data_IF_953060238884
#
_entry.id   IF_953060238884
#
_cell.length_a   1.000
_cell.length_b   1.000
_cell.length_c   1.000
_cell.angle_alpha   90.00
_cell.angle_beta   90.00
_cell.angle_gamma   90.00
#
_symmetry.space_group_name_H-M   'P 1'
#
loop_
_entity.id
_entity.type
_entity.pdbx_description
1 polymer ?
#
# COMPACT_ATOMS: atom_id res chain seq x y z
N UNK A 1 -32.84 -58.17 -26.03
CA UNK A 1 -32.79 -56.93 -25.47
C UNK A 1 -30.92 -56.63 -25.20
N UNK A 2 -30.57 -55.43 -26.15
CA UNK A 2 -29.60 -54.13 -26.62
C UNK A 2 -29.13 -53.66 -25.64
N UNK A 3 -28.54 -53.65 -24.22
CA UNK A 3 -28.42 -51.98 -23.51
C UNK A 3 -27.15 -51.39 -24.38
N UNK A 4 -27.36 -50.01 -25.27
CA UNK A 4 -26.46 -49.40 -25.74
C UNK A 4 -25.49 -48.23 -24.59
N UNK A 5 -24.49 -48.25 -24.64
CA UNK A 5 -24.08 -47.70 -23.59
C UNK A 5 -23.29 -46.17 -24.29
N UNK A 6 -24.10 -45.42 -24.11
CA UNK A 6 -23.58 -43.92 -24.84
C UNK A 6 -22.13 -43.14 -23.95
N UNK A 7 -21.29 -43.23 -24.29
CA UNK A 7 -19.92 -42.80 -23.45
C UNK A 7 -20.24 -40.69 -24.05
N UNK A 8 -20.39 -39.85 -22.56
CA UNK A 8 -20.42 -38.67 -22.75
C UNK A 8 -19.24 -38.17 -22.28
N UNK A 9 -18.54 -37.56 -23.03
CA UNK A 9 -17.20 -37.06 -23.07
C UNK A 9 -17.42 -35.72 -22.84
N UNK A 10 -17.51 -35.27 -20.98
CA UNK A 10 -17.45 -33.93 -20.37
C UNK A 10 -16.06 -33.60 -20.38
N UNK A 11 -16.00 -32.46 -21.41
CA UNK A 11 -14.99 -31.48 -21.44
C UNK A 11 -15.30 -30.19 -20.07
N UNK A 12 -14.71 -30.51 -19.19
CA UNK A 12 -14.07 -29.99 -18.75
C UNK A 12 -13.21 -28.61 -18.49
N UNK A 13 -13.42 -27.44 -18.84
CA UNK A 13 -12.83 -26.47 -19.33
C UNK A 13 -11.96 -25.90 -17.86
N UNK A 14 -10.65 -26.38 -17.37
CA UNK A 14 -9.86 -25.53 -16.70
C UNK A 14 -9.78 -24.22 -17.02
N UNK A 15 -10.34 -23.53 -16.45
CA UNK A 15 -10.40 -22.16 -16.70
C UNK A 15 -9.88 -21.32 -15.66
N UNK A 16 -8.54 -21.20 -15.28
CA UNK A 16 -8.16 -19.94 -14.06
C UNK A 16 -8.72 -19.98 -13.21
N UNK A 17 -7.97 -20.42 -12.22
CA UNK A 17 -8.59 -20.26 -10.95
C UNK A 17 -6.64 -19.81 -10.13
N UNK A 18 -6.05 -18.71 -11.10
CA UNK A 18 -5.46 -18.09 -10.00
C UNK A 18 -5.94 -16.89 -9.64
N UNK A 19 -6.62 -17.74 -8.30
CA UNK A 19 -6.72 -16.63 -6.99
C UNK A 19 -5.56 -15.93 -7.16
N UNK A 20 -5.46 -15.15 -6.79
CA UNK A 20 -4.02 -14.11 -6.20
C UNK A 20 -4.72 -13.86 -5.14
N UNK A 21 -4.35 -15.04 -4.19
CA UNK A 21 -4.10 -15.08 -2.68
C UNK A 21 -3.46 -13.37 -2.50
N UNK A 22 -3.29 -12.43 -2.43
CA UNK A 22 -2.85 -11.76 -1.53
C UNK A 22 -3.54 -11.38 -0.11
N UNK A 23 -3.45 -12.17 0.22
CA UNK A 23 -4.13 -12.67 1.59
C UNK A 23 -3.67 -10.96 2.60
N UNK A 24 -4.56 -10.36 2.89
CA UNK A 24 -4.27 -9.04 3.35
C UNK A 24 -3.34 -9.09 3.96
N UNK A 25 -2.19 -8.70 4.26
CA UNK A 25 -1.33 -8.70 5.32
C UNK A 25 -1.63 -7.40 6.05
N UNK A 26 -2.01 -8.04 7.09
CA UNK A 26 -2.39 -7.11 8.48
C UNK A 26 -1.67 -5.97 8.44
N UNK A 27 -1.91 -4.86 7.70
CA UNK A 27 -1.31 -3.87 7.83
C UNK A 27 -0.39 -3.02 9.13
N UNK A 28 0.79 -2.83 8.70
CA UNK A 28 1.18 -1.77 10.23
C UNK A 28 0.33 -1.13 10.09
N UNK A 29 -0.98 -0.71 10.57
CA UNK A 29 -1.70 0.20 10.65
C UNK A 29 -1.03 1.41 12.22
N UNK A 30 -0.49 0.98 12.66
CA UNK A 30 0.56 2.47 13.52
C UNK A 30 1.09 3.03 12.29
N UNK A 31 1.41 4.27 13.02
CA UNK A 31 1.95 5.51 12.17
C UNK A 31 3.16 5.98 12.90
N UNK A 32 4.23 5.71 12.59
CA UNK A 32 5.37 5.06 13.65
C UNK A 32 6.24 6.65 13.65
N UNK A 33 6.01 7.22 12.84
CA UNK A 33 6.89 8.13 11.74
C UNK A 33 6.17 9.48 11.43
N UNK A 34 6.94 10.55 11.54
CA UNK A 34 6.04 11.85 10.71
C UNK A 34 6.04 11.84 9.45
N UNK A 35 6.50 10.96 8.35
CA UNK A 35 6.42 10.24 7.23
C UNK A 35 6.83 9.26 6.49
N UNK A 36 6.79 8.76 5.26
CA UNK A 36 7.43 7.60 4.57
C UNK A 36 8.38 8.31 3.68
N UNK A 37 9.75 7.17 3.50
CA UNK A 37 10.54 7.29 3.13
C UNK A 37 10.37 6.21 1.31
N UNK A 38 9.86 6.64 0.68
CA UNK A 38 9.62 5.72 -0.88
C UNK A 38 10.91 5.45 -1.72
N UNK A 39 11.36 4.49 -1.72
CA UNK A 39 12.34 4.15 -3.01
C UNK A 39 11.88 3.59 -4.19
N UNK A 40 12.50 4.49 -4.79
CA UNK A 40 12.21 4.43 -6.76
C UNK A 40 10.83 5.15 -6.89
N UNK A 41 10.05 5.11 -8.04
CA UNK A 41 8.93 6.48 -7.95
C UNK A 41 7.10 5.39 -8.03
N UNK A 42 6.58 6.07 -7.83
CA UNK A 42 5.59 5.49 -7.37
C UNK A 42 4.80 5.40 -9.33
N UNK A 43 5.45 6.52 -9.93
CA UNK A 43 4.97 6.99 -11.45
C UNK A 43 5.95 5.84 -12.78
N UNK A 44 7.58 5.70 -11.66
CA UNK A 44 8.43 5.29 -12.48
C UNK A 44 8.77 4.28 -11.82
N UNK A 45 8.28 3.01 -12.05
CA UNK A 45 8.93 1.99 -11.44
C UNK A 45 10.23 1.73 -12.06
N UNK A 46 11.67 2.14 -11.31
CA UNK A 46 13.29 1.44 -11.64
C UNK A 46 13.73 1.99 -10.31
N UNK A 47 14.18 1.07 -9.74
CA UNK A 47 15.32 1.00 -8.91
C UNK A 47 16.55 1.57 -9.73
N UNK A 48 17.29 2.96 -9.44
CA UNK A 48 18.36 3.80 -9.96
C UNK A 48 19.58 2.81 -8.86
N UNK A 49 19.53 2.60 -7.94
CA UNK A 49 20.90 2.51 -7.27
C UNK A 49 20.32 1.66 -6.16
N UNK A 50 21.13 0.42 -5.67
CA UNK A 50 21.29 -0.12 -4.47
C UNK A 50 20.53 0.40 -3.36
N UNK A 51 19.89 0.19 -2.50
CA UNK A 51 19.55 0.75 -1.06
C UNK A 51 20.25 0.23 0.35
N UNK A 52 21.49 0.75 0.83
CA UNK A 52 21.76 0.00 1.86
C UNK A 52 21.02 0.29 3.16
N UNK A 53 20.41 -0.62 3.60
CA UNK A 53 19.87 -0.40 4.70
C UNK A 53 21.14 -0.43 6.11
N UNK A 54 21.28 0.55 6.95
CA UNK A 54 22.65 0.08 8.24
C UNK A 54 21.90 0.49 9.42
N UNK A 55 21.92 -0.58 10.08
CA UNK A 55 22.44 -0.51 11.61
C UNK A 55 22.81 0.75 12.32
N UNK A 56 22.73 1.12 13.62
CA UNK A 56 23.33 1.94 13.70
C UNK A 56 24.42 2.28 14.47
N UNK A 57 25.51 1.12 14.34
CA UNK A 57 26.81 1.01 14.13
C UNK A 57 27.60 0.99 12.89
N UNK A 58 26.87 1.08 11.87
CA UNK A 58 27.29 1.37 10.49
C UNK A 58 27.54 0.25 10.24
N UNK A 59 27.03 -0.99 10.52
CA UNK A 59 27.50 -2.51 9.68
C UNK A 59 25.69 -2.54 8.86
N UNK A 60 26.37 -3.02 7.43
CA UNK A 60 24.81 -3.55 6.55
C UNK A 60 23.78 -4.10 7.41
N UNK A 61 22.88 -3.83 7.69
CA UNK A 61 21.82 -5.01 7.70
C UNK A 61 21.10 -5.83 6.71
N UNK A 62 20.91 -4.83 5.46
CA UNK A 62 20.26 -5.31 4.02
C UNK A 62 20.74 -4.47 3.57
N UNK A 63 21.17 -4.81 1.62
CA UNK A 63 20.73 -4.29 0.51
C UNK A 63 19.84 -4.66 -0.55
N UNK A 64 18.67 -3.25 -0.24
CA UNK A 64 17.66 -3.65 -1.98
C UNK A 64 18.47 -3.80 -2.93
N UNK A 65 18.42 -4.68 -3.85
CA UNK A 65 19.18 -4.13 -4.94
C UNK A 65 18.11 -4.92 -6.26
N UNK A 66 18.53 -4.57 -7.23
CA UNK A 66 17.45 -4.88 -8.63
C UNK A 66 18.74 -4.98 -10.10
N UNK A 67 19.07 -5.99 -10.24
CA UNK A 67 20.07 -6.23 -11.76
C UNK A 67 19.10 -5.59 -12.98
N UNK A 68 19.60 -5.49 -13.67
CA UNK A 68 18.74 -5.40 -15.37
C UNK A 68 18.37 -6.44 -15.60
N UNK A 69 16.75 -6.32 -15.73
CA UNK A 69 15.69 -7.34 -16.12
C UNK A 69 15.82 -8.38 -15.05
N UNK A 70 16.23 -7.97 -13.67
CA UNK A 70 15.89 -8.80 -12.76
C UNK A 70 14.80 -8.50 -11.49
N UNK A 71 14.46 -9.37 -11.03
CA UNK A 71 13.89 -8.94 -9.51
C UNK A 71 14.45 -8.43 -8.67
N UNK A 72 13.36 -7.34 -7.51
CA UNK A 72 14.19 -6.90 -6.35
C UNK A 72 14.93 -7.99 -5.79
N UNK A 73 16.16 -8.04 -4.70
CA UNK A 73 16.59 -8.93 -4.11
C UNK A 73 17.66 -8.87 -2.86
N UNK A 74 17.39 -9.08 -1.88
CA UNK A 74 18.09 -8.77 -0.56
C UNK A 74 19.16 -9.22 -0.15
N UNK A 75 19.81 -8.48 0.09
CA UNK A 75 21.28 -8.71 0.44
C UNK A 75 22.12 -8.64 1.64
N UNK A 76 22.53 -9.28 2.83
CA UNK A 76 22.83 -10.64 2.76
C UNK A 76 20.89 -11.02 2.72
N UNK A 77 20.54 -12.39 2.03
CA UNK A 77 19.37 -12.90 1.48
C UNK A 77 18.81 -12.71 3.20
N UNK A 78 17.67 -12.14 3.28
CA UNK A 78 16.78 -12.17 4.63
C UNK A 78 15.69 -12.98 4.27
N UNK A 79 15.37 -13.74 4.98
CA UNK A 79 13.64 -14.56 4.73
C UNK A 79 12.84 -13.52 4.26
N UNK A 80 12.92 -12.51 5.11
CA UNK A 80 11.34 -11.63 5.15
C UNK A 80 12.14 -9.98 5.73
N UNK A 81 11.61 -8.97 4.70
CA UNK A 81 11.89 -7.49 5.51
C UNK A 81 10.75 -7.35 5.51
N UNK A 82 10.44 -6.76 6.97
CA UNK A 82 8.95 -6.28 7.79
C UNK A 82 8.99 -4.57 7.42
N UNK A 83 8.48 -4.10 6.72
CA UNK A 83 8.65 -2.89 6.45
C UNK A 83 6.98 -2.26 5.88
N UNK A 84 6.80 -1.02 5.62
CA UNK A 84 5.17 -0.40 5.09
C UNK A 84 4.67 -1.42 4.00
N UNK A 85 5.73 -1.27 2.62
CA UNK A 85 5.37 -1.87 1.70
C UNK A 85 6.62 -2.37 1.04
N UNK A 86 6.37 -3.66 0.65
CA UNK A 86 7.64 -4.24 -0.14
C UNK A 86 6.58 -5.50 -0.85
N UNK A 87 6.50 -4.41 -2.21
CA UNK A 87 5.76 -5.59 -3.58
C UNK A 87 6.74 -4.98 -4.54
N UNK A 88 8.20 -5.91 -4.23
CA UNK A 88 9.08 -6.14 -5.77
C UNK A 88 8.81 -6.09 -7.04
N UNK A 89 7.69 -7.09 -7.17
CA UNK A 89 7.34 -7.24 -8.37
C UNK A 89 6.70 -6.09 -9.45
N UNK A 90 6.31 -4.93 -8.50
CA UNK A 90 5.89 -4.25 -8.67
C UNK A 90 6.50 -2.65 -8.63
N UNK A 91 7.67 -3.07 -8.09
CA UNK A 91 8.87 -2.20 -7.74
C UNK A 91 8.27 -0.94 -6.34
N UNK A 92 7.35 -1.68 -5.82
CA UNK A 92 6.90 -0.57 -4.30
C UNK A 92 7.68 -1.01 -3.02
N UNK A 93 8.43 -0.44 -2.65
CA UNK A 93 8.86 -0.37 -1.43
C UNK A 93 9.16 1.09 -0.58
N UNK A 94 8.21 1.16 0.40
CA UNK A 94 7.65 2.06 1.11
C UNK A 94 8.43 1.45 2.16
N UNK A 95 8.91 2.81 3.45
CA UNK A 95 9.59 2.33 5.06
C UNK A 95 8.74 3.85 5.71
N UNK A 96 8.55 3.78 6.71
CA UNK A 96 7.79 4.18 7.82
C UNK A 96 9.07 5.47 7.86
N UNK A 97 9.44 6.24 7.99
CA UNK A 97 10.97 6.83 8.03
C UNK A 97 10.45 8.60 8.72
N UNK A 98 11.74 8.77 9.89
CA UNK A 98 12.12 10.59 9.91
C UNK A 98 12.91 10.63 8.78
N UNK A 99 12.75 11.70 8.75
CA UNK A 99 14.04 13.13 7.70
C UNK A 99 14.57 13.68 8.66
N UNK A 100 16.51 12.83 8.45
CA UNK A 100 17.58 14.21 9.04
C UNK A 100 18.05 14.18 8.01
N UNK A 101 19.25 15.28 8.10
CA UNK A 101 20.05 16.10 6.84
C UNK A 101 20.66 15.51 5.82
N UNK A 102 21.21 13.79 6.07
CA UNK A 102 22.03 13.33 5.14
C UNK A 102 20.99 12.00 5.01
N UNK A 103 20.58 11.96 6.23
CA UNK A 103 19.87 9.95 6.09
C UNK A 103 18.67 10.11 6.33
N UNK A 104 18.21 9.20 6.06
CA UNK A 104 16.66 8.96 7.26
C UNK A 104 16.57 7.77 7.94
N UNK A 105 16.05 8.03 9.46
CA UNK A 105 15.94 7.00 10.02
C UNK A 105 14.43 6.01 9.83
N UNK A 106 14.68 4.90 9.28
CA UNK A 106 13.57 3.86 9.14
C UNK A 106 12.78 2.96 9.99
N UNK A 107 11.85 2.46 9.91
CA UNK A 107 11.39 1.40 10.67
C UNK A 107 11.58 -0.06 9.89
N UNK A 108 12.20 -0.96 10.56
CA UNK A 108 12.20 -2.63 9.97
C UNK A 108 11.78 -3.60 11.04
N UNK A 109 10.67 -3.58 11.29
CA UNK A 109 10.11 -4.43 12.21
C UNK A 109 9.52 -3.20 13.33
N UNK A 110 10.33 -3.71 14.32
CA UNK A 110 10.18 -3.03 15.70
C UNK A 110 11.52 -2.57 16.40
N UNK A 111 12.52 -2.63 14.88
CA UNK A 111 13.88 -1.68 15.02
C UNK A 111 13.79 -0.28 14.23
N UNK A 112 14.77 -0.01 14.31
CA UNK A 112 15.09 1.68 13.62
C UNK A 112 16.90 1.39 12.85
N UNK A 113 16.44 1.52 11.83
CA UNK A 113 18.12 1.51 10.56
C UNK A 113 17.69 2.69 9.73
N UNK A 114 18.83 2.84 9.31
CA UNK A 114 19.28 4.17 8.78
C UNK A 114 19.36 3.93 7.00
N UNK A 115 19.32 5.28 6.58
CA UNK A 115 19.34 4.80 4.57
C UNK A 115 20.48 6.24 4.49
N UNK A 116 21.23 6.06 3.72
CA UNK A 116 22.15 7.60 3.55
C UNK A 116 21.03 7.95 2.13
N UNK A 117 20.87 9.39 2.30
CA UNK A 117 20.21 9.98 1.69
C UNK A 117 20.51 10.25 0.02
N UNK A 118 19.60 10.19 -0.76
CA UNK A 118 20.35 10.20 -2.33
C UNK A 118 19.11 10.08 -3.58
N UNK A 119 19.44 10.41 -4.49
CA UNK A 119 18.36 10.93 -5.66
C UNK A 119 17.33 10.40 -6.07
N UNK A 120 17.68 8.71 -5.80
CA UNK A 120 16.16 7.54 -6.48
C UNK A 120 15.22 7.66 -5.10
N UNK A 121 15.44 8.28 -4.13
CA UNK A 121 14.66 8.23 -2.55
C UNK A 121 13.66 9.69 -2.51
N UNK A 122 12.31 9.44 -2.33
CA UNK A 122 11.25 10.47 -2.04
C UNK A 122 11.07 10.34 0.07
N UNK A 123 11.21 11.43 0.38
CA UNK A 123 10.09 11.61 1.43
C UNK A 123 9.46 12.25 1.62
N UNK A 124 8.12 11.48 1.91
CA UNK A 124 6.77 12.05 2.52
C UNK A 124 6.53 12.73 3.70
N UNK A 125 5.49 13.30 4.06
CA UNK A 125 4.92 13.26 5.22
C UNK A 125 3.66 12.83 4.79
N UNK A 126 2.90 12.34 6.13
CA UNK A 126 2.37 11.27 5.86
C UNK A 126 0.90 12.15 4.91
N UNK A 127 0.35 13.18 5.35
CA UNK A 127 -0.75 13.82 4.71
C UNK A 127 -0.17 13.85 3.68
N UNK A 128 0.81 14.43 2.67
CA UNK A 128 1.44 14.68 1.51
C UNK A 128 1.78 12.87 0.88
N UNK A 129 2.13 11.97 1.51
CA UNK A 129 1.96 10.47 1.07
C UNK A 129 -0.19 10.06 0.61
N UNK A 130 -0.54 10.41 1.75
CA UNK A 130 -2.06 9.74 1.67
C UNK A 130 -2.62 10.77 0.79
N UNK A 131 -2.10 11.56 0.53
CA UNK A 131 -3.34 12.01 -0.21
C UNK A 131 -2.80 11.62 -2.02
N UNK A 132 -1.78 10.93 -1.83
CA UNK A 132 -1.62 10.67 -3.19
C UNK A 132 -1.61 9.00 -3.69
N UNK A 133 -2.26 8.59 -2.77
CA UNK A 133 -3.13 6.77 -3.05
C UNK A 133 -4.22 6.37 -2.54
N UNK A 134 -4.34 5.48 -2.87
CA UNK A 134 -5.78 5.36 -3.36
C UNK A 134 -6.08 3.92 -1.56
N UNK A 135 -7.86 4.40 -0.98
CA UNK A 135 -8.00 4.01 -0.32
C UNK A 135 -9.04 3.29 -0.03
N UNK A 136 -8.95 2.19 0.71
CA UNK A 136 -10.07 1.20 1.06
C UNK A 136 -10.55 1.68 2.68
N UNK A 137 -11.70 1.77 2.62
CA UNK A 137 -12.54 2.12 3.74
C UNK A 137 -13.30 1.23 5.08
N UNK A 138 -12.67 1.05 6.14
CA UNK A 138 -13.68 0.27 7.09
C UNK A 138 -14.59 0.63 8.03
N UNK A 139 -15.33 0.11 8.92
CA UNK A 139 -16.01 -0.07 10.00
C UNK A 139 -15.38 1.14 10.99
N UNK A 140 -14.09 0.61 11.08
CA UNK A 140 -13.41 1.91 12.07
C UNK A 140 -13.02 2.92 11.42
N UNK A 141 -13.59 3.66 10.14
CA UNK A 141 -13.38 5.10 9.32
C UNK A 141 -14.62 4.66 8.20
N UNK A 142 -15.12 4.73 8.97
CA UNK A 142 -16.88 5.18 7.86
C UNK A 142 -17.05 6.27 7.42
N UNK A 143 -17.07 6.57 5.48
CA UNK A 143 -17.52 7.62 4.84
C UNK A 143 -18.72 8.35 5.61
N UNK A 144 -18.27 9.35 5.88
CA UNK A 144 -19.18 10.65 6.15
C UNK A 144 -19.71 11.73 5.73
N UNK A 145 -21.12 12.14 5.63
CA UNK A 145 -21.51 13.42 4.61
C UNK A 145 -20.70 14.70 4.99
N UNK A 146 -20.43 15.14 6.29
CA UNK A 146 -19.49 16.31 6.87
C UNK A 146 -18.57 15.49 7.40
N UNK A 147 -17.31 16.19 7.94
CA UNK A 147 -16.29 16.41 8.97
C UNK A 147 -16.72 16.03 10.37
N UNK A 148 -17.52 15.35 10.59
CA UNK A 148 -18.19 14.93 11.66
C UNK A 148 -18.33 13.45 12.25
N UNK A 149 -17.79 12.70 12.89
CA UNK A 149 -18.06 11.43 13.80
C UNK A 149 -19.71 11.28 13.85
N UNK A 150 -20.22 12.14 14.53
CA UNK A 150 -22.08 11.76 14.26
C UNK A 150 -22.73 12.16 12.97
N UNK A 151 -21.94 12.55 11.89
CA UNK A 151 -23.19 13.14 10.68
C UNK A 151 -23.49 11.61 10.02
N UNK A 152 -23.96 11.99 8.99
CA UNK A 152 -24.65 10.53 8.38
C UNK A 152 -23.43 9.60 8.18
N UNK A 153 -24.27 8.63 7.88
CA UNK A 153 -22.86 7.70 6.82
C UNK A 153 -23.42 7.12 5.80
N UNK A 154 -22.78 7.51 4.62
CA UNK A 154 -22.86 7.02 3.66
C UNK A 154 -22.97 5.68 3.43
N UNK A 155 -23.50 4.75 2.57
CA UNK A 155 -23.90 3.33 2.58
C UNK A 155 -23.05 2.81 1.33
N UNK A 156 -22.81 1.54 1.42
CA UNK A 156 -22.17 0.27 0.59
C UNK A 156 -20.48 1.30 0.70
N UNK A 157 -19.97 1.93 1.04
CA UNK A 157 -18.85 2.80 0.98
C UNK A 157 -17.53 1.85 1.02
N UNK A 158 -17.88 0.34 1.36
CA UNK A 158 -16.35 -0.37 1.05
C UNK A 158 -16.70 -1.13 0.07
N UNK A 159 -17.65 -0.90 -0.84
CA UNK A 159 -17.42 -1.68 -1.79
C UNK A 159 -16.41 -0.94 -3.22
N UNK A 160 -15.76 0.01 -2.72
CA UNK A 160 -14.83 1.14 -4.03
C UNK A 160 -13.77 1.40 -3.03
N UNK A 161 -13.00 1.63 -4.03
CA UNK A 161 -11.93 2.56 -3.67
C UNK A 161 -12.07 3.83 -3.50
N UNK A 162 -11.25 4.72 -3.15
CA UNK A 162 -10.99 6.19 -3.36
C UNK A 162 -9.93 6.29 -3.60
N UNK A 163 -10.24 7.75 -4.47
CA UNK A 163 -8.77 9.07 -4.04
C UNK A 163 -9.37 10.29 -3.21
N UNK A 164 -8.01 10.54 -2.57
CA UNK A 164 -8.18 11.35 -1.75
C UNK A 164 -7.99 12.39 -2.44
N UNK A 165 -9.13 13.99 -1.99
CA UNK A 165 -9.17 14.94 -3.14
C UNK A 165 -9.18 16.24 -2.08
N UNK A 166 -8.94 16.00 -0.68
CA UNK A 166 -8.50 16.98 0.34
C UNK A 166 -8.39 16.62 1.76
N UNK A 167 -7.11 17.22 2.20
CA UNK A 167 -6.91 16.48 3.48
C UNK A 167 -6.74 17.50 4.27
N UNK A 168 -7.39 17.56 5.79
CA UNK A 168 -7.59 18.44 7.20
C UNK A 168 -7.52 17.73 8.00
N UNK A 169 -5.77 18.14 8.54
CA UNK A 169 -5.99 17.09 9.71
C UNK A 169 -6.04 15.83 9.99
N UNK A 170 -6.99 14.91 10.83
CA UNK A 170 -7.26 13.49 10.91
C UNK A 170 -8.07 13.18 9.33
N UNK A 171 -8.54 14.28 8.88
CA UNK A 171 -9.79 13.61 8.10
C UNK A 171 -9.38 13.80 6.80
N UNK A 172 -9.98 13.35 5.75
CA UNK A 172 -9.51 13.05 4.53
C UNK A 172 -11.17 13.51 3.56
N UNK A 173 -11.02 13.96 2.58
CA UNK A 173 -12.08 14.32 1.62
C UNK A 173 -12.37 13.38 0.21
N UNK A 174 -12.94 12.29 0.23
CA UNK A 174 -12.41 11.34 -0.50
C UNK A 174 -13.82 11.45 -1.66
N UNK A 175 -13.54 10.87 -3.04
CA UNK A 175 -14.28 10.09 -3.99
C UNK A 175 -14.09 8.84 -4.52
N UNK A 176 -15.07 7.99 -4.90
CA UNK A 176 -14.99 6.91 -5.68
C UNK A 176 -14.11 7.26 -6.63
N UNK A 177 -13.17 6.31 -7.28
CA UNK A 177 -12.59 5.94 -8.07
C UNK A 177 -13.00 5.03 -9.48
N UNK A 178 -13.32 5.87 -10.77
CA UNK A 178 -14.28 4.88 -11.53
C UNK A 178 -13.22 4.01 -12.41
N UNK A 179 -12.55 4.14 -11.78
CA UNK A 179 -11.26 3.57 -13.05
C UNK A 179 -11.07 2.08 -12.17
N UNK A 180 -11.10 2.11 -10.86
CA UNK A 180 -10.41 0.65 -9.82
C UNK A 180 -11.92 0.41 -9.89
N UNK A 181 -11.94 -0.27 -8.87
CA UNK A 181 -13.56 -0.94 -8.28
C UNK A 181 -14.74 -0.10 -8.51
N UNK A 182 -14.58 1.04 -9.11
CA UNK A 182 -15.54 1.93 -9.73
C UNK A 182 -16.73 2.64 -8.45
N UNK A 183 -17.47 2.85 -8.95
CA UNK A 183 -18.89 3.85 -8.30
C UNK A 183 -20.00 3.01 -8.45
N UNK A 184 -20.84 3.44 -7.48
CA UNK A 184 -22.58 2.50 -7.62
C UNK A 184 -22.89 3.23 -8.62
N UNK A 185 -23.43 2.60 -9.77
CA UNK A 185 -23.99 2.69 -11.50
C UNK A 185 -23.43 4.06 -11.86
N UNK A 186 -22.26 4.46 -11.59
CA UNK A 186 -21.50 5.59 -12.65
C UNK A 186 -21.89 6.89 -11.42
N UNK A 187 -22.56 6.86 -10.45
CA UNK A 187 -22.69 8.01 -9.70
C UNK A 187 -21.32 8.36 -8.78
N UNK A 188 -20.98 9.70 -8.99
CA UNK A 188 -19.34 9.48 -7.67
C UNK A 188 -20.01 9.82 -5.92
N UNK A 189 -19.38 9.29 -5.41
CA UNK A 189 -19.72 9.04 -4.76
C UNK A 189 -18.57 9.69 -3.49
N UNK A 190 -19.03 10.56 -3.11
CA UNK A 190 -17.90 11.68 -2.06
C UNK A 190 -18.06 11.80 -0.85
N UNK A 191 -17.28 11.57 -0.08
CA UNK A 191 -17.41 12.59 1.63
C UNK A 191 -16.29 12.44 2.13
N UNK A 192 -16.18 12.54 3.71
CA UNK A 192 -15.42 12.70 4.31
C UNK A 192 -15.00 11.33 5.38
N UNK A 193 -14.11 11.08 5.72
CA UNK A 193 -13.11 9.84 6.22
C UNK A 193 -12.30 10.18 6.99
N UNK A 194 -12.13 9.50 8.73
CA UNK A 194 -10.94 9.63 9.59
C UNK A 194 -9.53 8.90 9.15
N UNK A 195 -8.55 9.30 8.23
CA UNK A 195 -7.98 8.28 7.96
C UNK A 195 -7.12 7.97 8.96
N UNK A 196 -6.91 9.17 9.80
CA UNK A 196 -6.16 8.77 11.46
C UNK A 196 -6.90 8.67 12.62
N UNK A 197 -6.38 8.49 13.77
CA UNK A 197 -6.69 8.57 15.22
C UNK A 197 -5.44 8.41 16.01
N UNK A 198 -4.80 9.34 16.49
CA UNK A 198 -3.00 9.74 16.84
C UNK A 198 -2.76 8.73 16.00
N UNK A 199 -1.98 7.74 16.28
CA UNK A 199 -1.05 7.20 15.85
C UNK A 199 -0.98 5.03 15.33
N UNK A 200 -2.85 5.58 15.07
CA UNK A 200 -3.24 4.39 14.14
C UNK A 200 -4.09 5.08 13.06
N UNK A 201 -3.43 4.30 11.85
CA UNK A 201 -4.07 4.43 10.72
C UNK A 201 -5.67 3.82 10.78
N UNK A 202 -6.82 4.51 10.52
CA UNK A 202 -8.11 3.84 10.44
C UNK A 202 -8.32 3.28 8.56
N UNK A 203 -8.19 3.38 7.66
CA UNK A 203 -7.90 2.90 6.10
C UNK A 203 -7.18 2.37 5.87
N UNK A 204 -7.70 1.50 5.00
CA UNK A 204 -6.48 0.51 4.34
C UNK A 204 -5.94 1.23 2.88
N UNK A 205 -4.72 0.66 2.80
CA UNK A 205 -3.88 2.01 1.75
C UNK A 205 -3.36 0.87 0.66
N UNK A 206 -3.83 1.40 -0.84
CA UNK A 206 -3.88 0.70 -1.89
C UNK A 206 -3.02 1.04 -3.05
N UNK A 207 -1.64 0.92 -2.90
CA UNK A 207 -0.85 1.61 -3.59
C UNK A 207 -1.13 1.23 -5.08
N UNK A 208 -1.94 0.63 -5.77
CA UNK A 208 -1.88 0.27 -6.52
C UNK A 208 -3.50 0.23 -7.09
N UNK A 209 -3.92 0.45 -8.11
CA UNK A 209 -5.00 0.04 -8.87
C UNK A 209 -4.76 -0.80 -10.09
#
# INVERSE_FOLDING_TARGET
MKIKTQFILIYIFFCGLYSCNSQPKKSLNDIKTEGVLIAGSITHYRLEEDIKIVNNDNTIYTTISRKENQEIVLRPQVKKIEIRAFYPDYDIIIFDADKKENEYLVYVGSEVKRIVSYSGLTYMNWEDFISGIYLGLTDESPLKTLKDDNSETIKDYKLYSYEVTSVEGDWLKVRCLKDCEGCPSGTMVEGWVKWRNKNQLLVELFYLC
#
